data_IF_739478650912
#
_entry.id   IF_739478650912
#
_cell.length_a   1.000
_cell.length_b   1.000
_cell.length_c   1.000
_cell.angle_alpha   90.00
_cell.angle_beta   90.00
_cell.angle_gamma   90.00
#
_symmetry.space_group_name_H-M   'P 1'
#
loop_
_entity.id
_entity.type
_entity.pdbx_description
1 polymer ?
#
# COMPACT_ATOMS: atom_id res chain seq x y z
N UNK A 1 -10.69 2.32 19.89
CA UNK A 1 -9.74 3.88 19.39
C UNK A 1 -10.56 5.45 19.78
N UNK A 2 -9.31 5.97 20.19
CA UNK A 2 -9.48 7.17 20.50
C UNK A 2 -9.48 7.99 18.94
N UNK A 3 -10.53 9.38 19.45
CA UNK A 3 -11.19 9.89 18.35
C UNK A 3 -10.04 10.05 17.70
N UNK A 4 -10.34 9.99 16.14
CA UNK A 4 -8.97 10.64 15.39
C UNK A 4 -7.94 9.83 15.18
N UNK A 5 -7.82 8.54 15.40
CA UNK A 5 -7.13 7.33 15.55
C UNK A 5 -6.98 7.18 13.73
N UNK A 6 -8.14 7.10 13.43
CA UNK A 6 -8.18 7.23 11.75
C UNK A 6 -8.50 8.19 11.19
N UNK A 7 -7.86 8.79 10.29
CA UNK A 7 -7.57 9.60 9.43
C UNK A 7 -7.92 9.93 7.88
N UNK A 8 -8.98 10.06 7.12
CA UNK A 8 -9.30 9.60 5.48
C UNK A 8 -9.10 11.59 4.86
N UNK A 9 -8.64 11.39 4.21
CA UNK A 9 -8.68 12.80 3.42
C UNK A 9 -7.73 13.89 4.00
N UNK A 10 -7.10 13.85 4.31
CA UNK A 10 -6.34 15.24 5.19
C UNK A 10 -4.81 14.57 5.03
N UNK A 11 -3.90 15.83 3.90
CA UNK A 11 -2.71 15.68 3.95
C UNK A 11 -2.21 17.15 3.75
N UNK A 12 -0.96 17.30 4.38
CA UNK A 12 -0.02 17.61 4.70
C UNK A 12 0.25 18.34 2.91
N UNK A 13 0.76 17.38 1.75
CA UNK A 13 1.19 17.58 0.46
C UNK A 13 1.01 18.78 -0.30
N UNK A 14 1.51 19.47 -0.64
CA UNK A 14 0.99 21.18 -1.10
C UNK A 14 0.71 20.87 -2.50
N UNK A 15 1.12 20.17 -3.28
CA UNK A 15 0.91 19.41 -4.54
C UNK A 15 -0.30 19.45 -4.90
N UNK A 16 -1.35 19.21 -4.63
CA UNK A 16 -2.54 17.93 -4.64
C UNK A 16 -3.64 19.40 -4.50
N UNK A 17 -4.28 19.16 -5.30
CA UNK A 17 -5.80 20.35 -5.14
C UNK A 17 -6.81 19.32 -4.31
N UNK A 18 -6.69 20.49 -3.40
CA UNK A 18 -7.71 20.10 -1.88
C UNK A 18 -9.13 19.86 -2.54
N UNK A 19 -9.82 20.70 -3.32
CA UNK A 19 -10.82 20.66 -3.72
C UNK A 19 -11.63 19.42 -4.77
N UNK A 20 -10.67 19.53 -5.51
CA UNK A 20 -11.22 18.29 -6.52
C UNK A 20 -10.97 17.28 -6.52
N UNK A 21 -9.66 16.99 -5.24
CA UNK A 21 -9.26 15.45 -5.47
C UNK A 21 -9.52 14.67 -4.07
N UNK A 22 -11.08 14.00 -4.91
CA UNK A 22 -11.87 13.35 -3.69
C UNK A 22 -11.39 11.71 -3.35
N UNK A 23 -11.13 11.80 -2.22
CA UNK A 23 -11.13 10.21 -1.42
C UNK A 23 -12.03 9.22 -1.81
N UNK A 24 -12.23 7.94 -1.97
CA UNK A 24 -13.30 6.79 -2.53
C UNK A 24 -13.49 6.16 -1.29
N UNK A 25 -13.89 5.84 -0.59
CA UNK A 25 -14.05 4.55 0.47
C UNK A 25 -15.41 3.09 -0.11
N UNK A 26 -14.95 2.56 -0.60
CA UNK A 26 -15.60 1.35 -0.82
C UNK A 26 -15.51 0.10 0.26
N UNK A 27 -16.52 -0.34 0.57
CA UNK A 27 -15.86 -2.30 1.74
C UNK A 27 -17.24 -2.84 1.09
N UNK A 28 -17.07 -3.85 1.08
CA UNK A 28 -18.63 -4.72 1.33
C UNK A 28 -17.61 -6.26 1.64
N UNK A 29 -16.04 -6.10 1.85
CA UNK A 29 -15.68 -7.33 2.91
C UNK A 29 -15.13 -6.68 3.89
N UNK A 30 -14.04 -6.99 4.42
CA UNK A 30 -13.19 -6.69 5.33
C UNK A 30 -12.04 -5.66 5.74
N UNK A 31 -12.03 -4.44 6.46
CA UNK A 31 -11.13 -3.73 7.03
C UNK A 31 -10.91 -3.68 8.54
N UNK A 32 -9.83 -3.74 8.87
CA UNK A 32 -9.34 -3.69 10.20
C UNK A 32 -7.68 -3.33 10.40
N UNK A 33 -8.21 -1.97 11.45
CA UNK A 33 -6.85 -1.29 12.07
C UNK A 33 -6.81 -1.30 13.18
N UNK A 34 -5.24 -1.91 13.09
CA UNK A 34 -4.51 -2.09 14.49
C UNK A 34 -4.20 -1.02 15.45
N UNK A 35 -4.07 -0.23 14.63
CA UNK A 35 -3.55 1.25 15.19
C UNK A 35 -4.23 2.41 14.40
N UNK A 36 -3.05 3.71 14.47
CA UNK A 36 -3.32 5.20 13.91
C UNK A 36 -3.27 4.63 12.62
N UNK A 37 -3.80 5.40 11.42
CA UNK A 37 -3.58 5.52 10.08
C UNK A 37 -4.17 6.47 9.47
N UNK A 38 -3.18 7.19 8.40
CA UNK A 38 -3.47 8.25 7.80
C UNK A 38 -3.82 8.29 6.11
N UNK A 39 -4.90 8.55 5.80
CA UNK A 39 -4.90 8.06 4.30
C UNK A 39 -5.27 9.78 3.73
N UNK A 40 -4.34 9.97 3.14
CA UNK A 40 -4.30 11.38 2.87
C UNK A 40 -5.37 11.82 1.52
N UNK A 41 -5.50 12.92 1.02
CA UNK A 41 -6.23 13.42 0.35
C UNK A 41 -6.23 12.67 -1.35
N UNK A 42 -7.23 12.16 -1.31
CA UNK A 42 -7.67 11.56 -2.86
C UNK A 42 -7.17 10.47 -2.39
N UNK A 43 -7.48 9.92 -1.65
CA UNK A 43 -6.70 8.30 -1.34
C UNK A 43 -8.01 7.38 -1.80
N UNK A 44 -7.58 6.74 -2.36
CA UNK A 44 -9.16 5.38 -2.66
C UNK A 44 -8.90 3.89 -2.14
N UNK A 45 -10.04 3.64 -1.69
CA UNK A 45 -9.70 2.40 -0.97
C UNK A 45 -10.89 1.69 -1.64
N UNK A 46 -10.66 0.74 -2.39
CA UNK A 46 -11.85 -0.50 -2.41
C UNK A 46 -11.73 -1.94 -2.09
N UNK A 47 -12.64 -2.54 -0.83
CA UNK A 47 -12.25 -3.82 -0.88
C UNK A 47 -13.80 -4.81 -1.07
N UNK A 48 -13.73 -5.90 -1.99
CA UNK A 48 -14.32 -6.25 -2.25
C UNK A 48 -15.43 -7.20 -1.69
N UNK A 49 -16.37 -8.35 -1.82
CA UNK A 49 -16.86 -8.96 -0.87
C UNK A 49 -16.34 -10.56 -0.19
N UNK A 50 -15.18 -10.35 -0.88
CA UNK A 50 -14.30 -11.50 0.29
C UNK A 50 -12.96 -11.07 0.40
N UNK A 51 -12.81 -9.75 0.18
CA UNK A 51 -11.44 -9.02 0.78
C UNK A 51 -11.38 -8.57 1.90
N UNK A 52 -10.02 -8.59 2.94
CA UNK A 52 -9.54 -8.51 3.40
C UNK A 52 -8.42 -7.59 3.77
N UNK A 53 -8.94 -6.24 4.10
CA UNK A 53 -7.80 -5.41 4.61
C UNK A 53 -7.54 -5.20 6.11
N UNK A 54 -6.09 -5.44 6.24
CA UNK A 54 -5.58 -5.42 7.45
C UNK A 54 -4.54 -4.27 7.69
N UNK A 55 -4.54 -3.50 8.59
CA UNK A 55 -3.87 -2.48 8.92
C UNK A 55 -2.93 -2.28 9.92
N UNK A 56 -1.83 -2.29 9.77
CA UNK A 56 -1.05 -1.85 10.96
C UNK A 56 -0.98 -0.77 11.93
N UNK A 57 -0.31 0.00 13.04
CA UNK A 57 -0.08 0.89 13.30
C UNK A 57 0.76 2.08 13.07
N UNK A 58 0.13 3.19 12.52
CA UNK A 58 1.00 4.33 12.29
C UNK A 58 1.20 4.15 10.75
N UNK A 59 0.52 3.33 10.41
CA UNK A 59 0.35 4.13 8.32
C UNK A 59 -0.20 5.43 7.74
N UNK A 60 0.91 5.28 7.02
CA UNK A 60 0.49 6.96 6.11
C UNK A 60 0.75 6.47 5.06
N UNK A 61 -0.58 7.02 4.09
CA UNK A 61 -0.53 6.99 2.68
C UNK A 61 -0.36 8.65 2.44
N UNK A 62 -0.01 9.39 1.87
CA UNK A 62 0.11 10.51 1.39
C UNK A 62 -0.51 11.14 0.52
N UNK A 63 -1.15 11.01 -0.41
CA UNK A 63 -2.12 11.10 -1.40
C UNK A 63 -2.42 10.52 -2.35
N UNK A 64 -3.54 10.58 -3.19
CA UNK A 64 -3.95 9.55 -4.45
C UNK A 64 -3.60 8.71 -4.62
N UNK A 65 -2.98 7.88 -3.70
CA UNK A 65 -2.89 6.45 -4.10
C UNK A 65 -3.95 5.30 -3.89
N UNK A 66 -4.45 4.24 -4.41
CA UNK A 66 -5.09 3.18 -4.30
C UNK A 66 -4.80 1.92 -3.95
N UNK A 67 -6.00 1.41 -2.67
CA UNK A 67 -5.66 0.35 -2.30
C UNK A 67 -6.73 -0.12 -3.13
N UNK A 68 -7.06 -1.79 -3.60
CA UNK A 68 -7.58 -2.33 -4.20
C UNK A 68 -7.68 -3.80 -3.78
N UNK A 69 -8.66 -4.45 -2.65
CA UNK A 69 -8.12 -5.42 -2.24
C UNK A 69 -9.57 -6.21 -2.50
N UNK A 70 -9.24 -7.89 -2.84
CA UNK A 70 -10.26 -8.44 -3.59
C UNK A 70 -10.16 -9.85 -2.87
N UNK A 71 -9.00 -10.18 -2.19
CA UNK A 71 -8.65 -11.30 -1.30
C UNK A 71 -7.75 -10.84 -0.24
N UNK A 72 -6.32 -10.67 0.02
CA UNK A 72 -6.09 -10.56 1.63
C UNK A 72 -4.67 -9.30 0.93
N UNK A 73 -5.21 -8.01 1.83
CA UNK A 73 -3.56 -7.48 1.36
C UNK A 73 -3.76 -7.59 3.66
N UNK A 74 -2.11 -7.27 3.46
CA UNK A 74 -1.86 -7.49 5.11
C UNK A 74 -0.43 -6.35 4.55
N UNK A 75 -1.11 -5.72 5.91
CA UNK A 75 0.31 -4.25 5.89
C UNK A 75 0.46 -4.04 7.54
N UNK A 76 2.12 -4.34 7.13
CA UNK A 76 2.87 -4.21 8.94
C UNK A 76 2.59 -2.48 9.50
N UNK A 77 3.25 -2.42 10.30
CA UNK A 77 3.46 -1.57 11.43
C UNK A 77 4.44 -0.16 10.41
N UNK A 78 4.19 0.74 10.75
CA UNK A 78 5.18 2.05 10.28
C UNK A 78 5.51 2.32 9.03
N UNK A 79 4.41 2.06 8.33
CA UNK A 79 4.68 1.62 6.73
C UNK A 79 4.43 3.16 5.87
N UNK A 80 4.87 3.21 5.49
CA UNK A 80 4.97 4.68 4.21
C UNK A 80 4.32 4.41 3.39
N UNK A 81 3.32 4.86 2.35
CA UNK A 81 2.82 5.00 1.14
C UNK A 81 3.01 6.15 0.45
N UNK A 82 4.05 6.78 -0.33
CA UNK A 82 4.13 7.99 -0.90
C UNK A 82 2.98 8.04 -2.02
N UNK A 83 2.92 9.33 -2.58
CA UNK A 83 1.38 9.61 -3.58
C UNK A 83 1.53 8.93 -5.00
N UNK A 84 0.42 9.02 -5.11
CA UNK A 84 0.02 7.85 -7.08
C UNK A 84 0.34 6.95 -7.00
N UNK A 85 0.12 6.37 -6.40
CA UNK A 85 0.92 4.57 -5.86
C UNK A 85 -0.40 4.11 -6.21
N UNK A 86 -0.08 2.33 -6.14
CA UNK A 86 -1.10 1.45 -6.38
C UNK A 86 -1.08 0.49 -5.22
N UNK A 87 -1.45 -0.37 -4.54
CA UNK A 87 -1.34 -1.59 -4.14
C UNK A 87 -3.13 -2.42 -4.62
N UNK A 88 -2.52 -3.55 -5.02
CA UNK A 88 -3.55 -4.63 -5.81
C UNK A 88 -3.56 -5.43 -5.51
N UNK A 89 -3.71 -6.21 -5.14
CA UNK A 89 -4.30 -7.95 -4.97
C UNK A 89 -4.88 -8.72 -6.46
N UNK A 90 -5.42 -8.15 -6.71
CA UNK A 90 -5.60 -8.47 -8.05
C UNK A 90 -5.83 -7.89 -9.76
N UNK A 91 -5.75 -9.10 -10.41
CA UNK A 91 -6.36 -8.83 -12.24
C UNK A 91 -7.63 -8.70 -12.35
N UNK A 92 -8.62 -8.50 -11.51
CA UNK A 92 -9.91 -8.52 -11.88
C UNK A 92 -10.24 -9.15 -12.86
N UNK A 93 -9.22 -9.78 -13.58
CA UNK A 93 -9.83 -10.70 -15.00
C UNK A 93 -8.83 -11.98 -14.75
N UNK A 94 -9.30 -13.45 -15.18
CA UNK A 94 -8.31 -14.40 -15.54
C UNK A 94 -7.64 -14.66 -16.73
N UNK A 95 -6.23 -14.63 -16.53
CA UNK A 95 -5.23 -14.81 -17.48
C UNK A 95 -4.98 -16.56 -17.24
N UNK A 96 -5.61 -17.40 -18.65
CA UNK A 96 -5.06 -19.01 -18.31
C UNK A 96 -5.91 -19.52 -17.18
N UNK A 97 -5.02 -20.83 -16.96
CA UNK A 97 -5.31 -21.16 -15.56
C UNK A 97 -4.92 -20.41 -14.48
N UNK A 98 -4.77 -19.16 -14.41
CA UNK A 98 -4.15 -18.59 -13.11
C UNK A 98 -5.23 -18.16 -11.98
N UNK A 99 -4.84 -17.58 -10.90
CA UNK A 99 -5.78 -17.17 -9.84
C UNK A 99 -6.05 -15.73 -10.60
N UNK A 100 -6.93 -15.12 -10.38
CA UNK A 100 -7.60 -13.68 -10.19
C UNK A 100 -6.77 -12.83 -9.54
N UNK A 101 -6.46 -13.60 -8.21
CA UNK A 101 -6.17 -12.79 -7.03
C UNK A 101 -5.22 -13.71 -6.31
N UNK A 102 -4.39 -12.74 -5.24
CA UNK A 102 -3.11 -13.77 -4.65
C UNK A 102 -2.73 -12.29 -3.43
N UNK A 103 -3.02 -13.06 -2.06
CA UNK A 103 -2.55 -11.96 -1.10
C UNK A 103 -1.43 -10.90 -1.16
N UNK A 104 -1.33 -9.97 -0.75
CA UNK A 104 -0.10 -9.13 -0.27
C UNK A 104 0.11 -8.96 0.83
N UNK A 105 1.46 -8.97 0.94
CA UNK A 105 2.43 -8.60 2.55
C UNK A 105 3.12 -7.23 2.40
N UNK A 106 3.23 -6.45 3.18
CA UNK A 106 4.33 -5.10 3.29
C UNK A 106 4.69 -5.66 4.85
N UNK A 107 5.54 -5.92 5.57
CA UNK A 107 6.05 -5.87 6.62
C UNK A 107 6.35 -4.82 7.15
N UNK A 108 6.53 -4.71 8.62
CA UNK A 108 6.46 -3.27 9.34
C UNK A 108 7.81 -2.66 8.74
N UNK A 109 7.87 -1.04 8.68
CA UNK A 109 8.95 -0.04 8.37
C UNK A 109 9.38 -0.12 6.82
N UNK A 110 8.15 -0.43 6.25
CA UNK A 110 8.68 -0.53 4.77
C UNK A 110 7.66 1.15 4.14
N UNK A 111 8.56 2.02 3.02
CA UNK A 111 8.40 2.84 2.72
C UNK A 111 8.34 2.11 1.33
N UNK A 112 7.42 2.97 0.49
CA UNK A 112 6.90 2.58 -1.02
C UNK A 112 6.50 4.25 -1.34
N UNK A 113 7.79 4.12 -2.40
CA UNK A 113 7.97 5.75 -2.74
C UNK A 113 6.96 5.93 -4.18
N UNK A 114 6.94 7.08 -4.08
CA UNK A 114 5.60 7.56 -5.55
C UNK A 114 5.42 7.14 -6.71
N UNK A 115 4.12 7.00 -7.51
CA UNK A 115 3.79 6.36 -8.39
C UNK A 115 4.64 4.88 -8.28
N UNK A 116 4.54 3.78 -7.69
CA UNK A 116 4.64 2.76 -7.69
C UNK A 116 3.49 2.00 -7.59
N UNK A 117 3.62 0.19 -8.23
CA UNK A 117 3.13 -0.38 -8.33
C UNK A 117 3.13 -1.57 -7.38
N UNK A 118 2.70 -1.86 -6.52
CA UNK A 118 2.42 -3.62 -5.78
C UNK A 118 1.40 -4.03 -6.03
N UNK A 119 1.52 -5.40 -6.79
CA UNK A 119 0.73 -6.30 -7.20
C UNK A 119 0.38 -7.43 -6.52
N UNK A 120 -0.35 -8.32 -6.70
CA UNK A 120 -0.54 -9.35 -6.52
C UNK A 120 0.20 -10.64 -6.04
N UNK A 121 0.26 -10.82 -5.21
CA UNK A 121 1.39 -12.41 -5.03
C UNK A 121 2.26 -11.16 -4.46
N UNK A 122 2.64 -10.67 -4.04
CA UNK A 122 3.99 -9.90 -3.29
C UNK A 122 4.08 -9.62 -1.87
N UNK A 123 5.29 -10.10 -1.44
CA UNK A 123 5.82 -9.56 -0.28
C UNK A 123 7.12 -8.51 0.05
N UNK A 124 6.99 -7.38 0.62
CA UNK A 124 7.81 -6.43 0.75
C UNK A 124 8.25 -6.79 1.87
N UNK A 125 9.33 -7.32 2.10
CA UNK A 125 10.22 -7.71 3.39
C UNK A 125 10.66 -6.27 4.46
N UNK A 126 10.47 -6.36 5.64
CA UNK A 126 11.14 -5.46 6.95
C UNK A 126 12.02 -4.75 6.56
N UNK A 127 11.37 -3.17 6.82
CA UNK A 127 12.69 -2.34 6.76
C UNK A 127 12.97 -1.66 4.91
N UNK A 128 12.45 -2.50 3.98
CA UNK A 128 12.61 -2.00 3.25
C UNK A 128 12.09 -1.20 2.53
N UNK A 129 12.84 -0.42 1.39
CA UNK A 129 12.31 0.58 0.42
C UNK A 129 11.78 0.02 -1.26
N UNK A 130 10.96 0.75 -1.32
CA UNK A 130 10.19 0.57 -2.86
C UNK A 130 11.19 1.62 -3.62
N UNK A 131 11.68 1.91 -4.57
CA UNK A 131 11.89 3.20 -5.13
C UNK A 131 11.08 3.89 -6.20
N UNK A 132 10.99 5.21 -5.77
CA UNK A 132 9.98 6.09 -6.93
C UNK A 132 10.00 5.13 -8.25
N UNK A 133 8.38 5.22 -9.09
CA UNK A 133 7.98 4.59 -10.29
C UNK A 133 8.70 3.36 -10.44
N UNK A 134 8.19 2.18 -9.43
CA UNK A 134 8.80 0.86 -9.50
C UNK A 134 7.67 0.18 -9.57
N UNK A 135 7.46 -0.82 -10.01
CA UNK A 135 6.55 -2.28 -10.12
C UNK A 135 7.27 -3.62 -9.83
N UNK A 136 6.32 -4.08 -8.41
CA UNK A 136 6.66 -5.02 -7.72
C UNK A 136 5.47 -6.40 -8.25
N UNK A 137 5.84 -7.12 -9.13
CA UNK A 137 5.04 -8.20 -9.46
C UNK A 137 5.64 -9.67 -8.89
N UNK A 138 6.57 -9.97 -7.74
CA UNK A 138 6.52 -11.29 -7.20
C UNK A 138 7.23 -10.55 -5.69
N UNK A 139 6.98 -11.71 -4.55
CA UNK A 139 7.31 -11.55 -3.99
C UNK A 139 9.15 -11.15 -3.25
N UNK A 140 9.61 -10.23 -2.06
CA UNK A 140 11.19 -10.68 -1.57
C UNK A 140 11.25 -11.56 -0.34
N UNK A 141 12.30 -11.68 -0.62
CA UNK A 141 12.28 -12.50 1.03
C UNK A 141 14.00 -11.75 2.00
N UNK A 142 14.26 -10.73 1.67
CA UNK A 142 15.57 -9.88 1.57
C UNK A 142 15.00 -9.17 2.57
N UNK A 143 15.16 -8.51 4.30
CA UNK A 143 15.22 -7.04 4.77
C UNK A 143 15.72 -6.17 4.30
N UNK A 144 15.71 -4.71 4.17
CA UNK A 144 16.42 -3.91 4.43
C UNK A 144 16.72 -3.88 2.94
N UNK A 145 16.27 -3.49 2.15
CA UNK A 145 16.39 -3.49 0.57
C UNK A 145 16.23 -2.76 0.25
N UNK A 146 16.73 -1.78 -0.77
CA UNK A 146 15.96 -0.42 -2.27
C UNK A 146 15.77 -1.49 -3.10
N UNK A 147 14.37 -1.87 -3.03
CA UNK A 147 13.82 -2.16 -4.36
C UNK A 147 13.19 -1.50 -5.37
N UNK A 148 13.28 -1.67 -6.61
CA UNK A 148 13.40 -0.44 -7.75
C UNK A 148 13.33 -1.24 -9.47
N UNK A 149 12.36 -0.28 -10.14
CA UNK A 149 12.44 -0.73 -11.60
C UNK A 149 11.36 -2.03 -11.31
N UNK A 150 11.65 -3.01 -12.33
CA UNK A 150 10.83 -3.97 -12.13
C UNK A 150 11.22 -5.42 -11.70
N UNK A 151 11.13 -5.46 -10.09
CA UNK A 151 11.68 -6.54 -9.32
C UNK A 151 12.99 -6.83 -9.23
N UNK A 152 13.95 -5.21 -8.80
CA UNK A 152 15.22 -5.36 -8.95
C UNK A 152 15.34 -5.47 -7.59
N UNK A 153 16.58 -5.78 -7.23
CA UNK A 153 17.33 -5.57 -5.95
C UNK A 153 18.45 -4.19 -6.31
N UNK A 154 18.50 -3.07 -5.54
CA UNK A 154 19.28 -1.60 -6.33
C UNK A 154 20.31 -2.05 -4.85
N UNK A 155 20.40 -2.10 -3.75
CA UNK A 155 20.82 -1.87 -2.70
C UNK A 155 20.53 -3.01 -1.72
N UNK A 156 21.43 -3.22 -0.74
CA UNK A 156 21.13 -3.87 0.42
C UNK A 156 21.24 -2.72 1.81
N UNK A 157 21.00 -3.59 2.87
CA UNK A 157 21.42 -3.22 4.18
C UNK A 157 21.48 -1.38 4.25
N UNK A 158 19.80 -0.83 3.95
CA UNK A 158 19.49 0.25 4.05
C UNK A 158 19.09 0.60 5.05
N UNK A 159 19.11 1.40 5.73
CA UNK A 159 17.92 2.24 7.00
C UNK A 159 16.96 3.57 6.30
N UNK A 160 15.88 3.48 7.06
CA UNK A 160 15.28 4.68 6.00
C UNK A 160 14.57 5.51 7.99
N UNK A 161 14.04 6.41 7.85
CA UNK A 161 13.39 7.55 8.95
C UNK A 161 11.96 7.96 8.34
N UNK A 162 11.31 8.07 9.03
CA UNK A 162 9.50 8.84 8.21
C UNK A 162 9.84 10.39 8.75
#
# INVERSE_FOLDING_TARGET
FKSGAIRLGFSGVGIFDKRYDRGIWECDGKVQFRGKASLGQGVKVSVGADGSLIVGDNFRVTAKSEIVCFDNIEIGDNVLVSWDSIIMDTDFHQLDDGSRTSPITIEDSVWIGMRSAILKGVNIPFGSVVAAGSTVTKAFDEERCLYGGVNRILKHGISWEI
#
